data_IF_935818614996
#
_entry.id   IF_935818614996
#
_cell.length_a   1.000
_cell.length_b   1.000
_cell.length_c   1.000
_cell.angle_alpha   90.00
_cell.angle_beta   90.00
_cell.angle_gamma   90.00
#
_symmetry.space_group_name_H-M   'P 1'
#
loop_
_entity.id
_entity.type
_entity.pdbx_description
1 polymer ?
#
# COMPACT_ATOMS: atom_id res chain seq x y z
N UNK A 1 -3.69 -23.29 2.92
CA UNK A 1 -2.23 -24.39 2.68
C UNK A 1 -1.43 -22.96 2.81
N UNK A 2 -1.49 -21.86 1.45
CA UNK A 2 -0.43 -20.85 1.32
C UNK A 2 -1.00 -19.84 1.72
N UNK A 3 -2.12 -19.78 1.89
CA UNK A 3 -2.49 -18.41 2.94
C UNK A 3 -2.06 -18.41 4.37
N UNK A 4 -2.26 -19.43 5.02
CA UNK A 4 -1.23 -19.79 6.63
C UNK A 4 0.01 -19.78 6.39
N UNK A 5 0.83 -20.07 5.07
CA UNK A 5 2.12 -20.19 5.03
C UNK A 5 2.45 -20.16 3.67
N UNK A 6 2.64 -18.66 3.34
CA UNK A 6 2.94 -18.35 1.97
C UNK A 6 4.66 -18.48 1.57
N UNK A 7 5.46 -18.68 2.70
CA UNK A 7 6.89 -19.25 2.70
C UNK A 7 7.02 -20.80 2.36
N UNK A 8 5.83 -21.26 1.95
CA UNK A 8 6.58 -22.65 1.97
C UNK A 8 6.70 -23.33 0.62
N UNK A 9 7.22 -23.69 0.18
CA UNK A 9 7.35 -24.46 -1.19
C UNK A 9 7.32 -25.28 -2.14
N UNK A 10 6.77 -25.17 -2.75
CA UNK A 10 6.10 -26.50 -3.89
C UNK A 10 6.78 -27.72 -3.59
N UNK A 11 7.98 -28.09 -3.54
CA UNK A 11 8.87 -29.39 -2.53
C UNK A 11 7.88 -29.56 -1.37
N UNK A 12 8.02 -28.64 -0.39
CA UNK A 12 7.74 -29.00 0.76
C UNK A 12 6.22 -29.45 1.15
N UNK A 13 5.48 -28.47 0.41
CA UNK A 13 3.98 -28.74 0.04
C UNK A 13 3.44 -30.59 -0.54
N UNK A 14 4.42 -30.45 -1.77
CA UNK A 14 4.18 -32.22 -2.40
C UNK A 14 4.50 -33.02 -1.31
N UNK A 15 5.21 -32.69 -0.36
CA UNK A 15 5.73 -33.76 0.63
C UNK A 15 4.89 -33.91 1.89
N UNK A 16 3.91 -32.71 2.46
CA UNK A 16 3.39 -32.62 3.15
C UNK A 16 1.71 -33.48 2.52
N UNK A 17 1.43 -33.15 1.25
CA UNK A 17 -0.03 -33.38 0.80
C UNK A 17 0.51 -34.75 0.31
N UNK A 18 1.55 -35.38 -0.09
CA UNK A 18 1.51 -36.48 -1.24
C UNK A 18 1.26 -36.68 -2.38
N UNK A 19 1.17 -35.48 -2.85
CA UNK A 19 1.01 -35.23 -4.38
C UNK A 19 2.40 -34.61 -4.90
N UNK A 20 2.30 -35.19 -6.45
CA UNK A 20 3.38 -34.79 -7.57
C UNK A 20 3.34 -33.40 -7.54
N UNK A 21 4.72 -32.79 -7.42
CA UNK A 21 5.30 -31.40 -7.51
C UNK A 21 4.15 -30.33 -8.61
N UNK A 22 4.38 -31.40 -10.05
CA UNK A 22 3.87 -30.87 -10.90
C UNK A 22 2.53 -30.58 -11.04
N UNK A 23 1.35 -31.72 -9.98
CA UNK A 23 -0.06 -31.26 -9.78
C UNK A 23 0.01 -30.49 -8.94
N UNK A 24 0.68 -30.37 -7.69
CA UNK A 24 0.69 -28.93 -6.90
C UNK A 24 1.15 -27.86 -7.91
N UNK A 25 1.36 -27.71 -8.96
CA UNK A 25 1.92 -26.34 -9.55
C UNK A 25 0.49 -26.51 -10.47
N UNK A 26 0.08 -27.11 -11.25
CA UNK A 26 -1.36 -26.79 -11.94
C UNK A 26 -2.30 -26.21 -11.41
N UNK A 27 -2.65 -27.08 -9.55
CA UNK A 27 -3.44 -26.42 -8.54
C UNK A 27 -3.20 -25.47 -8.65
N UNK A 28 -2.33 -24.95 -8.23
CA UNK A 28 -1.51 -23.68 -7.59
C UNK A 28 -1.96 -22.70 -8.79
N UNK A 29 -1.56 -23.03 -10.20
CA UNK A 29 -2.86 -22.25 -11.27
C UNK A 29 -3.60 -21.85 -11.68
N UNK A 30 -4.33 -22.80 -11.24
CA UNK A 30 -5.69 -23.04 -11.78
C UNK A 30 -6.26 -21.96 -10.54
N UNK A 31 -5.73 -22.32 -9.12
CA UNK A 31 -6.60 -21.46 -8.02
C UNK A 31 -6.04 -19.59 -8.33
N UNK A 32 -5.32 -19.44 -9.01
CA UNK A 32 -4.92 -18.06 -9.13
C UNK A 32 -3.66 -18.00 -7.89
N UNK A 33 -3.29 -18.94 -7.28
CA UNK A 33 -2.69 -18.77 -6.25
C UNK A 33 -0.75 -18.37 -6.29
N UNK A 34 -0.47 -17.29 -5.95
CA UNK A 34 1.27 -16.92 -6.22
C UNK A 34 1.75 -17.52 -4.78
N UNK A 35 2.43 -18.11 -4.62
CA UNK A 35 3.59 -18.10 -3.88
C UNK A 35 4.36 -16.73 -3.56
N UNK A 36 4.06 -16.05 -2.98
CA UNK A 36 4.76 -14.94 -2.34
C UNK A 36 5.56 -15.13 -1.16
N UNK A 37 6.88 -14.71 -1.19
CA UNK A 37 7.81 -14.39 -0.18
C UNK A 37 8.02 -13.70 0.46
N UNK A 38 7.09 -12.86 1.03
CA UNK A 38 7.69 -11.45 1.75
C UNK A 38 9.10 -11.45 2.00
N UNK A 39 9.83 -10.22 1.63
CA UNK A 39 10.89 -9.94 1.85
C UNK A 39 11.21 -8.82 2.95
N UNK A 40 11.73 -9.66 4.05
CA UNK A 40 11.75 -8.32 4.83
C UNK A 40 13.05 -7.46 4.66
N UNK A 41 12.90 -6.08 4.33
CA UNK A 41 13.88 -5.72 3.42
C UNK A 41 14.41 -4.54 4.62
N UNK A 42 14.06 -4.39 5.58
CA UNK A 42 14.06 -3.24 6.81
C UNK A 42 13.29 -4.09 8.00
N UNK A 43 14.16 -4.34 9.01
CA UNK A 43 13.74 -4.53 10.69
C UNK A 43 12.17 -3.81 10.76
N UNK A 44 11.54 -4.44 11.35
CA UNK A 44 10.22 -3.51 11.96
C UNK A 44 10.71 -3.63 13.40
N UNK A 45 11.15 -2.58 13.83
CA UNK A 45 10.69 -2.36 15.85
C UNK A 45 9.56 -2.33 15.89
N UNK A 46 9.44 -2.18 17.16
CA UNK A 46 7.99 -2.38 17.98
C UNK A 46 7.30 -1.02 17.71
N UNK A 47 8.20 -0.02 18.02
CA UNK A 47 7.48 1.47 17.30
C UNK A 47 7.43 1.73 15.81
N UNK A 48 8.41 1.22 15.24
CA UNK A 48 7.85 1.82 13.48
C UNK A 48 6.55 1.30 13.47
N UNK A 49 5.45 0.96 13.85
CA UNK A 49 4.10 0.88 13.12
C UNK A 49 3.73 3.17 13.17
N UNK A 50 4.25 2.83 14.96
CA UNK A 50 3.07 4.56 14.79
C UNK A 50 4.23 5.81 14.39
N UNK A 51 5.76 5.40 14.32
CA UNK A 51 6.19 6.49 13.88
C UNK A 51 6.07 6.27 12.13
N UNK A 52 5.66 5.41 11.43
CA UNK A 52 4.78 5.32 10.10
C UNK A 52 3.84 6.34 9.69
N UNK A 53 2.82 5.79 10.55
CA UNK A 53 1.37 6.78 11.32
C UNK A 53 1.98 8.30 10.99
N UNK A 54 2.85 8.59 12.06
CA UNK A 54 3.34 10.18 12.07
C UNK A 54 3.83 10.86 11.26
N UNK A 55 4.75 9.78 10.29
CA UNK A 55 5.69 10.28 9.19
C UNK A 55 4.59 10.41 8.03
N UNK A 56 3.12 9.80 7.72
CA UNK A 56 2.51 9.82 6.88
C UNK A 56 1.41 10.82 7.05
N UNK A 57 1.13 11.21 8.45
CA UNK A 57 0.23 12.13 9.04
C UNK A 57 0.99 13.58 8.64
N UNK A 58 2.22 13.63 9.00
CA UNK A 58 3.37 14.98 8.76
C UNK A 58 3.19 15.20 7.53
N UNK A 59 3.36 13.94 6.44
CA UNK A 59 3.66 14.35 5.04
C UNK A 59 1.94 14.60 4.58
N UNK A 60 1.05 14.55 4.94
CA UNK A 60 -0.08 14.61 3.96
C UNK A 60 0.02 16.19 4.30
N UNK A 61 0.06 16.34 5.67
CA UNK A 61 -0.38 17.70 6.01
C UNK A 61 0.62 18.92 5.63
N UNK A 62 1.80 18.39 5.28
CA UNK A 62 2.32 19.15 4.45
C UNK A 62 2.51 19.80 2.56
N UNK A 63 1.94 18.55 2.37
CA UNK A 63 1.35 17.94 1.09
C UNK A 63 0.55 19.17 0.84
N UNK A 64 -0.75 19.24 1.68
CA UNK A 64 -1.58 20.09 1.64
C UNK A 64 -1.45 20.94 1.47
N UNK A 65 -0.91 22.00 2.76
CA UNK A 65 -0.02 22.99 2.56
C UNK A 65 0.26 23.39 1.33
N UNK A 66 1.25 22.91 1.31
CA UNK A 66 2.09 23.10 -0.17
C UNK A 66 1.00 23.22 -1.53
N UNK A 67 0.06 22.56 -1.29
CA UNK A 67 -0.83 22.48 -2.34
C UNK A 67 -1.43 23.94 -2.30
N UNK A 68 -1.98 24.59 -1.03
CA UNK A 68 -2.60 25.55 -1.35
C UNK A 68 -2.14 26.67 -1.15
N UNK A 69 -0.57 26.67 -0.77
CA UNK A 69 0.50 27.73 -0.74
C UNK A 69 0.33 28.31 -2.56
N UNK A 70 0.70 26.99 -3.10
CA UNK A 70 0.83 27.22 -4.73
C UNK A 70 0.28 27.34 -5.58
N UNK A 71 -1.30 27.37 -5.14
CA UNK A 71 -2.74 27.23 -5.81
C UNK A 71 -3.21 29.22 -5.41
N UNK A 72 -2.68 29.37 -3.85
CA UNK A 72 -3.18 30.71 -3.25
C UNK A 72 -1.81 31.50 -4.19
N UNK A 73 -0.93 31.76 -4.19
CA UNK A 73 0.00 32.11 -5.60
C UNK A 73 -0.32 32.49 -6.78
N UNK A 74 -0.81 31.30 -7.33
CA UNK A 74 -1.20 31.16 -8.53
C UNK A 74 -2.67 32.31 -8.60
N UNK A 75 -3.32 32.15 -8.03
CA UNK A 75 -5.09 32.81 -7.71
C UNK A 75 -4.47 33.82 -7.45
N UNK A 76 -3.74 34.69 -6.53
CA UNK A 76 -3.65 35.95 -6.06
C UNK A 76 -3.04 36.90 -7.37
N UNK A 77 -2.32 36.01 -8.32
CA UNK A 77 -1.57 36.67 -9.65
C UNK A 77 -2.74 37.19 -10.40
N UNK A 78 -4.12 36.31 -11.00
CA UNK A 78 -5.21 36.36 -11.58
C UNK A 78 -6.17 36.86 -11.12
N UNK A 79 -7.15 36.49 -10.01
CA UNK A 79 -8.64 36.80 -9.70
C UNK A 79 -8.23 37.45 -8.05
N UNK A 80 -8.75 38.39 -7.35
CA UNK A 80 -7.85 38.61 -6.19
C UNK A 80 -9.34 38.63 -4.86
N UNK A 81 -10.32 37.90 -5.34
CA UNK A 81 -11.86 38.42 -5.31
C UNK A 81 -12.68 37.04 -4.71
N UNK A 82 -11.27 35.92 -5.42
CA UNK A 82 -12.40 34.27 -4.98
C UNK A 82 -11.44 34.05 -3.57
N UNK A 83 -11.07 34.36 -2.24
CA UNK A 83 -9.93 33.75 -1.71
C UNK A 83 -11.03 33.21 -0.28
N UNK A 84 -12.46 32.73 -0.76
CA UNK A 84 -13.27 32.64 0.14
C UNK A 84 -13.80 31.14 0.12
N UNK A 85 -13.71 31.02 -1.42
CA UNK A 85 -13.94 29.39 -2.17
C UNK A 85 -12.99 27.96 -1.26
N UNK A 86 -13.36 27.64 -0.09
CA UNK A 86 -12.34 26.47 0.42
C UNK A 86 -11.93 25.21 -1.05
N UNK A 87 -10.88 24.81 -1.21
CA UNK A 87 -10.50 24.12 -1.67
C UNK A 87 -11.21 23.04 -1.67
N UNK A 88 -11.49 22.21 -2.48
CA UNK A 88 -12.44 20.51 -2.40
C UNK A 88 -11.16 19.85 -2.03
N UNK A 89 -10.93 19.42 -0.99
CA UNK A 89 -10.01 17.98 -0.80
C UNK A 89 -9.98 16.90 -2.19
N UNK A 90 -9.77 16.63 -2.74
CA UNK A 90 -9.10 15.68 -3.22
C UNK A 90 -9.26 13.93 -2.04
N UNK A 91 -10.25 13.74 -1.71
CA UNK A 91 -10.10 12.64 -1.27
C UNK A 91 -10.19 11.37 -2.17
N UNK A 92 -8.82 10.66 -2.08
CA UNK A 92 -9.24 9.70 -3.14
C UNK A 92 -9.78 8.79 -2.41
N UNK A 93 -10.65 8.03 -3.48
CA UNK A 93 -11.64 7.47 -3.46
C UNK A 93 -11.29 6.19 -2.54
N UNK A 94 -11.10 5.85 -1.44
CA UNK A 94 -10.99 4.69 -0.51
C UNK A 94 -11.76 3.23 -1.22
N UNK A 95 -11.02 2.16 -1.95
CA UNK A 95 -11.19 1.66 -2.46
C UNK A 95 -12.01 0.74 -1.27
N UNK A 96 -13.37 0.29 -1.85
CA UNK A 96 -14.76 -0.70 -1.07
C UNK A 96 -14.90 -1.56 -2.19
#
# INVERSE_FOLDING_TARGET
>A
MFQRSPRKSLRQVSREVGISKSSVHRIMKRCQWRSYIPRLVHALNDDDPDRRVQYYEWYLERCNEDWTERKVSALSAEYPSKLDEQPSVCIFPGSS
#
